data_IF_577966447090
#
_entry.id   IF_577966447090
#
_cell.length_a   1.000
_cell.length_b   1.000
_cell.length_c   1.000
_cell.angle_alpha   90.00
_cell.angle_beta   90.00
_cell.angle_gamma   90.00
#
_symmetry.space_group_name_H-M   'P 1'
#
loop_
_entity.id
_entity.type
_entity.pdbx_description
1 polymer ?
#
# COMPACT_ATOMS: atom_id res chain seq x y z
N UNK A 1 26.49 18.68 -24.44
CA UNK A 1 26.12 17.71 -23.00
C UNK A 1 25.08 17.15 -24.09
N UNK A 2 25.26 16.09 -23.80
CA UNK A 2 23.74 15.33 -24.44
C UNK A 2 23.04 15.67 -23.41
N UNK A 3 21.54 15.74 -23.79
CA UNK A 3 19.94 15.98 -23.29
C UNK A 3 19.98 14.48 -22.96
N UNK A 4 19.36 14.76 -21.46
CA UNK A 4 18.85 13.71 -20.84
C UNK A 4 17.68 12.97 -21.45
N UNK A 5 17.78 12.36 -22.09
CA UNK A 5 16.79 11.94 -22.89
C UNK A 5 15.26 11.22 -21.85
N UNK A 6 15.61 11.29 -20.58
CA UNK A 6 14.98 10.66 -20.00
C UNK A 6 13.65 11.61 -18.76
N UNK A 7 12.31 11.21 -19.13
CA UNK A 7 11.59 12.05 -17.94
C UNK A 7 11.16 11.21 -16.35
N UNK A 8 11.13 11.84 -15.80
CA UNK A 8 10.64 11.51 -14.41
C UNK A 8 9.13 12.07 -14.22
N UNK A 9 8.33 10.64 -13.99
CA UNK A 9 7.12 10.18 -13.01
C UNK A 9 7.44 10.76 -11.59
N UNK A 10 6.72 11.62 -11.10
CA UNK A 10 6.33 11.72 -9.52
C UNK A 10 5.06 11.77 -9.35
N UNK A 11 4.76 11.39 -8.24
CA UNK A 11 3.35 11.46 -7.99
C UNK A 11 3.24 11.45 -5.89
N UNK A 12 1.75 12.27 -5.86
CA UNK A 12 1.32 11.88 -4.36
C UNK A 12 -0.41 11.68 -4.81
N UNK A 13 -0.60 11.49 -3.04
CA UNK A 13 -1.95 10.95 -2.63
C UNK A 13 -2.14 11.92 -2.10
N UNK A 14 -3.42 11.95 -1.86
CA UNK A 14 -4.45 12.78 -0.74
C UNK A 14 -4.06 12.76 0.57
N UNK A 15 -3.88 13.34 1.44
CA UNK A 15 -3.14 13.28 2.55
C UNK A 15 -3.80 12.40 3.39
N UNK A 16 -4.77 12.59 4.14
CA UNK A 16 -5.56 11.24 4.73
C UNK A 16 -5.50 9.76 3.92
N UNK A 17 -4.78 9.85 3.26
CA UNK A 17 -4.83 8.16 2.78
C UNK A 17 -3.81 7.34 3.41
N UNK A 18 -4.03 6.04 3.88
CA UNK A 18 -3.02 5.45 4.64
C UNK A 18 -1.94 4.70 3.56
N UNK A 19 -1.13 4.20 4.72
CA UNK A 19 0.49 3.48 3.76
C UNK A 19 -0.06 2.61 2.56
N UNK A 20 -0.95 1.59 3.18
CA UNK A 20 -1.93 1.09 2.16
C UNK A 20 -2.28 1.00 0.91
N UNK A 21 -3.14 1.80 1.35
CA UNK A 21 -3.51 2.44 -0.04
C UNK A 21 -2.51 3.24 -0.69
N UNK A 22 -1.87 4.16 -0.53
CA UNK A 22 -0.51 4.25 -1.45
C UNK A 22 -0.10 3.48 -1.91
N UNK A 23 0.46 2.31 -1.35
CA UNK A 23 1.09 1.03 -1.76
C UNK A 23 -0.12 0.27 -3.41
N UNK A 24 -1.55 0.46 -3.14
CA UNK A 24 -2.44 1.02 -4.20
C UNK A 24 -2.10 1.35 -5.03
N UNK A 25 -1.92 2.83 -4.85
CA UNK A 25 -1.79 4.05 -5.97
C UNK A 25 -0.97 3.74 -6.63
N UNK A 26 0.68 3.51 -6.30
CA UNK A 26 2.42 2.92 -6.51
C UNK A 26 1.91 1.94 -7.72
N UNK A 27 0.75 0.78 -7.65
CA UNK A 27 0.40 -0.29 -8.68
C UNK A 27 -0.19 0.51 -9.79
N UNK A 28 -0.91 1.43 -9.54
CA UNK A 28 -1.65 2.36 -10.84
C UNK A 28 -0.29 3.19 -11.40
N UNK A 29 0.41 3.88 -10.97
CA UNK A 29 1.66 4.77 -11.40
C UNK A 29 2.72 3.80 -12.13
N UNK A 30 2.76 2.95 -11.53
CA UNK A 30 3.69 2.02 -12.65
C UNK A 30 3.26 1.34 -13.56
N UNK A 31 2.06 1.20 -13.47
CA UNK A 31 1.32 1.02 -14.67
C UNK A 31 1.09 1.68 -15.77
N UNK A 32 0.82 3.16 -15.42
CA UNK A 32 1.27 4.34 -16.47
C UNK A 32 2.62 4.48 -17.16
N UNK A 33 3.66 4.04 -15.93
CA UNK A 33 5.04 4.39 -16.62
C UNK A 33 5.51 3.19 -17.06
N UNK A 34 4.33 1.93 -17.77
CA UNK A 34 4.62 0.98 -18.33
C UNK A 34 4.45 1.47 -19.58
N UNK A 35 2.52 2.08 -19.43
CA UNK A 35 2.63 2.40 -20.42
C UNK A 35 3.23 3.85 -21.49
N UNK A 36 3.76 4.45 -20.87
CA UNK A 36 4.58 5.45 -21.13
C UNK A 36 6.05 5.59 -21.48
N UNK A 37 6.59 3.82 -21.64
CA UNK A 37 7.95 3.35 -21.62
C UNK A 37 7.82 2.88 -23.10
N UNK A 38 6.08 2.45 -23.64
CA UNK A 38 6.04 2.20 -25.07
C UNK A 38 6.94 2.99 -26.27
N UNK A 39 6.90 4.48 -25.84
CA UNK A 39 7.11 5.47 -26.86
C UNK A 39 8.73 6.17 -26.13
N UNK A 40 8.95 6.17 -25.10
CA UNK A 40 10.11 6.86 -24.64
C UNK A 40 10.62 6.14 -23.16
N UNK A 41 11.76 7.38 -23.10
CA UNK A 41 12.17 6.60 -21.21
C UNK A 41 11.70 7.18 -20.49
N UNK A 42 11.07 7.09 -19.48
CA UNK A 42 10.66 7.52 -18.28
C UNK A 42 11.24 6.68 -16.65
N UNK A 43 11.23 7.02 -15.82
CA UNK A 43 11.56 6.70 -14.69
C UNK A 43 10.43 7.20 -13.58
N UNK A 44 9.81 6.34 -12.53
CA UNK A 44 9.25 6.77 -11.72
C UNK A 44 9.88 6.77 -10.23
N UNK A 45 9.57 8.13 -10.34
CA UNK A 45 10.52 8.49 -8.64
C UNK A 45 9.46 8.59 -7.55
N UNK A 46 10.16 7.52 -6.97
CA UNK A 46 9.35 6.94 -5.29
C UNK A 46 9.26 8.24 -4.46
N UNK A 47 7.13 8.20 -3.95
CA UNK A 47 7.16 9.41 -3.04
C UNK A 47 7.79 9.05 -1.98
N UNK A 48 8.87 9.88 -1.15
CA UNK A 48 9.38 9.85 0.27
C UNK A 48 7.99 9.57 1.16
N UNK A 49 7.91 8.44 1.91
CA UNK A 49 6.85 8.31 3.38
C UNK A 49 6.93 9.50 3.93
N UNK A 50 5.56 10.17 4.45
CA UNK A 50 5.96 10.87 6.03
C UNK A 50 4.20 11.39 6.14
N UNK A 51 4.26 11.74 7.49
CA UNK A 51 3.13 11.97 7.69
C UNK A 51 2.05 10.94 7.39
N UNK A 52 1.89 9.96 7.94
CA UNK A 52 0.63 9.29 7.41
C UNK A 52 -0.49 9.33 8.58
N UNK A 53 -1.69 9.36 8.08
CA UNK A 53 -2.44 9.93 9.64
C UNK A 53 -2.45 8.59 10.63
N UNK A 54 -2.41 7.56 9.82
CA UNK A 54 -2.38 6.57 10.96
C UNK A 54 -0.86 6.03 11.81
N UNK A 55 -0.09 7.16 11.38
CA UNK A 55 1.59 6.68 11.66
C UNK A 55 1.03 7.99 13.39
N UNK A 56 1.01 6.72 14.00
CA UNK A 56 0.65 7.90 16.23
C UNK A 56 1.99 8.04 16.28
N UNK A 57 2.97 7.34 15.69
CA UNK A 57 4.38 7.36 16.95
C UNK A 57 4.67 8.84 17.07
N UNK A 58 4.48 9.85 17.84
CA UNK A 58 5.00 11.41 18.02
C UNK A 58 6.46 11.00 18.36
N UNK A 59 6.81 10.64 19.00
CA UNK A 59 7.98 10.32 19.42
C UNK A 59 9.14 9.86 18.62
N UNK A 60 8.98 9.52 17.49
CA UNK A 60 10.08 9.12 16.25
C UNK A 60 9.69 9.88 14.71
N UNK A 61 10.88 10.55 14.57
CA UNK A 61 10.98 11.33 12.70
C UNK A 61 10.54 10.48 12.19
N UNK A 62 9.03 10.85 11.57
CA UNK A 62 8.31 9.47 10.36
C UNK A 62 8.33 10.58 9.19
N UNK A 63 9.17 11.26 8.46
CA UNK A 63 9.15 12.25 7.51
C UNK A 63 10.55 12.26 6.73
N UNK A 64 10.05 12.12 4.95
CA UNK A 64 11.41 11.84 4.22
C UNK A 64 11.81 10.47 4.14
N UNK A 65 11.20 9.44 4.73
CA UNK A 65 11.51 8.05 4.46
C UNK A 65 11.85 7.59 3.16
N UNK A 66 12.53 7.09 2.83
CA UNK A 66 12.62 6.18 1.58
C UNK A 66 12.14 5.09 1.64
N UNK A 67 11.90 4.47 0.16
CA UNK A 67 11.53 3.24 -0.01
C UNK A 67 11.95 2.10 0.12
N UNK A 68 13.19 2.02 0.39
CA UNK A 68 14.34 0.75 0.43
C UNK A 68 14.19 0.73 2.09
N UNK A 69 13.86 1.36 3.20
CA UNK A 69 13.46 0.89 4.42
C UNK A 69 12.28 -0.09 4.36
N UNK A 70 11.03 0.06 3.55
CA UNK A 70 10.14 -0.71 3.37
C UNK A 70 10.04 -2.11 2.51
N UNK A 71 10.97 -1.31 0.72
CA UNK A 71 10.71 -2.35 0.05
C UNK A 71 11.70 -2.60 -0.57
N UNK A 72 12.32 -4.09 -1.13
CA UNK A 72 13.45 -4.05 -1.83
C UNK A 72 13.20 -3.19 -2.95
N UNK A 73 14.52 -2.57 -3.23
CA UNK A 73 14.41 -1.42 -4.44
C UNK A 73 14.63 -2.44 -6.29
N UNK A 74 15.90 -2.99 -5.39
CA UNK A 74 16.13 -4.12 -7.10
C UNK A 74 14.80 -4.76 -7.07
N UNK A 75 13.94 -5.52 -6.44
CA UNK A 75 12.84 -5.67 -6.43
C UNK A 75 11.39 -5.37 -7.52
N UNK A 76 11.84 -3.98 -6.64
CA UNK A 76 10.63 -2.96 -7.55
C UNK A 76 11.48 -2.47 -9.17
N UNK A 77 12.28 -2.40 -9.11
CA UNK A 77 13.28 -2.32 -10.67
C UNK A 77 13.42 -3.38 -11.49
N UNK A 78 13.42 -4.69 -11.06
CA UNK A 78 12.84 -5.45 -11.77
C UNK A 78 11.63 -5.47 -12.88
N UNK A 79 11.09 -4.80 -12.12
CA UNK A 79 9.42 -4.61 -13.21
C UNK A 79 9.16 -3.22 -13.61
N UNK A 80 9.62 -1.92 -13.12
CA UNK A 80 9.67 -0.71 -13.92
C UNK A 80 10.83 -0.11 -13.41
N UNK A 81 11.35 0.86 -14.11
CA UNK A 81 12.40 2.03 -13.38
C UNK A 81 12.08 2.62 -12.60
N UNK A 82 12.42 2.28 -11.01
CA UNK A 82 12.41 2.97 -10.25
C UNK A 82 13.49 3.87 -9.90
N UNK A 83 13.74 5.01 -8.85
CA UNK A 83 14.75 5.56 -8.21
C UNK A 83 13.97 6.29 -6.53
N UNK A 84 14.66 6.65 -5.76
CA UNK A 84 14.28 7.09 -4.79
C UNK A 84 14.50 8.73 -5.19
N UNK A 85 13.88 9.47 -4.14
CA UNK A 85 13.40 11.05 -4.84
C UNK A 85 14.91 11.83 -4.24
N UNK A 86 15.67 11.58 -3.80
CA UNK A 86 16.78 11.68 -3.13
C UNK A 86 17.95 11.67 -4.34
N UNK A 87 17.52 10.85 -5.06
CA UNK A 87 18.61 10.20 -6.21
C UNK A 87 18.14 11.25 -7.27
N UNK A 88 16.61 11.52 -7.77
CA UNK A 88 16.07 12.40 -8.77
C UNK A 88 16.40 13.49 -8.25
N UNK A 89 16.74 14.05 -7.54
CA UNK A 89 17.42 15.42 -7.07
C UNK A 89 18.34 15.75 -7.69
N UNK A 90 19.61 14.56 -7.44
CA UNK A 90 21.12 14.33 -7.61
C UNK A 90 21.10 14.20 -9.39
N UNK A 91 20.24 13.93 -10.11
CA UNK A 91 19.91 13.01 -11.46
C UNK A 91 19.49 14.59 -12.35
N UNK A 92 18.61 15.52 -11.68
CA UNK A 92 18.06 16.25 -12.28
C UNK A 92 18.54 17.63 -11.97
N UNK A 93 19.87 17.66 -10.99
CA UNK A 93 20.53 19.00 -11.13
C UNK A 93 19.87 20.01 -9.64
N UNK A 94 18.87 19.20 -9.21
CA UNK A 94 17.86 20.04 -8.33
C UNK A 94 16.93 19.73 -7.91
N UNK A 95 16.20 20.39 -6.68
CA UNK A 95 15.10 20.08 -6.19
C UNK A 95 13.67 20.63 -7.02
N UNK A 96 13.70 20.56 -7.87
CA UNK A 96 13.10 21.62 -9.18
C UNK A 96 12.06 20.14 -10.11
N UNK A 97 10.66 20.64 -9.49
CA UNK A 97 9.81 19.59 -10.71
C UNK A 97 9.38 20.48 -11.28
N UNK A 98 9.58 20.28 -12.98
CA UNK A 98 9.21 21.11 -14.16
C UNK A 98 7.39 21.40 -14.40
N UNK A 99 6.66 20.45 -13.97
CA UNK A 99 5.25 20.78 -14.11
C UNK A 99 4.78 19.65 -12.86
N UNK A 100 3.62 20.48 -11.90
CA UNK A 100 2.80 19.69 -11.08
C UNK A 100 1.41 19.55 -11.81
N UNK A 101 0.99 18.47 -12.08
CA UNK A 101 -0.68 18.69 -12.25
C UNK A 101 -1.42 18.16 -11.25
N UNK A 102 -2.05 18.28 -10.93
CA UNK A 102 -3.25 18.40 -9.56
C UNK A 102 -4.61 17.96 -10.46
N UNK A 103 -4.80 16.10 -10.36
CA UNK A 103 -5.86 15.32 -10.54
C UNK A 103 -6.74 16.00 -10.02
N UNK A 104 -8.11 16.18 -10.62
CA UNK A 104 -8.84 15.95 -10.12
C UNK A 104 -10.53 15.36 -10.62
N UNK A 105 -11.68 15.37 -10.23
CA UNK A 105 -13.19 14.86 -10.85
C UNK A 105 -13.22 15.59 -12.04
N UNK A 106 -14.36 15.74 -12.92
CA UNK A 106 -15.27 16.87 -13.48
C UNK A 106 -16.31 17.41 -13.01
N UNK A 107 -16.28 17.83 -12.81
CA UNK A 107 -17.08 19.22 -11.66
C UNK A 107 -19.05 19.12 -12.05
N UNK A 108 -19.39 18.63 -13.53
CA UNK A 108 -19.80 18.66 -14.07
C UNK A 108 -20.22 16.92 -13.86
N UNK A 109 -19.80 16.24 -13.03
CA UNK A 109 -19.81 14.66 -13.19
C UNK A 109 -19.98 13.68 -13.90
N UNK A 110 -20.74 12.51 -13.98
CA UNK A 110 -20.85 11.80 -15.42
C UNK A 110 -22.62 11.33 -14.97
N UNK A 111 -23.02 11.48 -16.47
CA UNK A 111 -24.50 10.69 -16.36
C UNK A 111 -24.61 9.18 -15.83
N UNK A 112 -25.84 9.05 -15.65
CA UNK A 112 -26.20 7.60 -15.07
C UNK A 112 -25.84 6.98 -16.63
N UNK A 113 -25.09 5.64 -16.89
CA UNK A 113 -25.10 5.26 -18.29
C UNK A 113 -24.43 5.80 -19.20
N UNK A 114 -23.21 6.39 -19.02
CA UNK A 114 -22.64 6.74 -19.75
C UNK A 114 -21.35 7.36 -19.07
N UNK A 115 -20.24 6.11 -18.68
CA UNK A 115 -18.67 6.33 -18.21
C UNK A 115 -17.95 5.94 -19.36
N UNK A 116 -17.29 7.70 -19.51
CA UNK A 116 -16.16 7.46 -20.26
C UNK A 116 -14.83 7.78 -20.04
N UNK A 117 -13.62 7.15 -20.41
CA UNK A 117 -12.19 7.94 -20.52
C UNK A 117 -11.56 8.90 -21.00
N UNK A 118 -11.50 9.95 -20.14
CA UNK A 118 -11.04 11.09 -20.71
C UNK A 118 -10.65 11.78 -19.75
N UNK A 119 -9.26 12.77 -20.40
CA UNK A 119 -8.41 13.84 -19.45
C UNK A 119 -8.53 15.06 -20.36
N UNK A 120 -8.59 15.90 -19.36
CA UNK A 120 -9.08 17.37 -19.99
C UNK A 120 -8.08 18.82 -19.01
N UNK A 121 -7.82 19.31 -19.33
CA UNK A 121 -6.78 20.96 -18.67
C UNK A 121 -8.25 21.73 -18.65
N UNK A 122 -8.15 21.51 -17.11
CA UNK A 122 -9.64 22.53 -16.36
C UNK A 122 -8.87 23.06 -15.57
N UNK A 123 -9.83 24.70 -15.16
CA UNK A 123 -9.85 25.02 -14.22
C UNK A 123 -9.68 24.51 -12.66
N UNK A 124 -8.58 24.91 -12.05
CA UNK A 124 -9.02 23.86 -10.63
C UNK A 124 -10.14 24.50 -9.71
N UNK A 125 -10.64 23.07 -9.21
CA UNK A 125 -12.13 23.24 -8.29
C UNK A 125 -11.61 23.83 -7.19
N UNK A 126 -10.99 23.29 -6.88
CA UNK A 126 -10.58 23.40 -5.52
C UNK A 126 -9.13 24.42 -5.29
N UNK A 127 -8.94 25.28 -4.21
CA UNK A 127 -7.70 25.95 -3.70
C UNK A 127 -6.48 25.32 -4.15
N UNK A 128 -5.60 25.44 -5.20
CA UNK A 128 -4.50 25.09 -4.91
C UNK A 128 -3.74 25.10 -3.84
N UNK A 129 -3.52 24.17 -3.02
CA UNK A 129 -2.25 24.34 -2.00
C UNK A 129 -0.92 24.34 -2.38
N UNK A 130 -0.80 24.71 -3.44
CA UNK A 130 0.83 25.47 -3.50
C UNK A 130 0.29 26.80 -4.14
N UNK A 131 1.84 27.49 -3.64
CA UNK A 131 2.02 29.20 -3.44
C UNK A 131 3.21 29.43 -4.25
N UNK A 132 2.99 30.28 -4.94
CA UNK A 132 4.50 31.11 -5.29
C UNK A 132 5.29 31.76 -4.34
N UNK A 133 6.26 31.33 -4.25
CA UNK A 133 7.44 32.06 -3.18
C UNK A 133 7.41 33.79 -4.66
N UNK A 134 8.87 34.20 -3.63
CA UNK A 134 9.29 35.57 -3.96
C UNK A 134 10.09 35.74 -5.45
N UNK A 135 10.64 34.08 -5.76
CA UNK A 135 10.85 34.24 -6.58
C UNK A 135 9.97 33.36 -8.49
N UNK A 136 8.82 33.37 -7.93
CA UNK A 136 8.15 33.17 -8.54
C UNK A 136 7.55 31.53 -9.31
N UNK A 137 8.19 30.65 -8.20
CA UNK A 137 8.50 29.25 -8.07
C UNK A 137 7.18 28.93 -7.06
N UNK A 138 6.59 27.55 -7.34
CA UNK A 138 5.41 26.75 -6.32
C UNK A 138 6.38 26.06 -5.42
N UNK A 139 5.44 26.98 -3.89
CA UNK A 139 5.74 25.75 -3.15
C UNK A 139 4.81 25.05 -2.62
N UNK A 140 4.94 23.83 -2.14
CA UNK A 140 3.97 23.00 -1.96
C UNK A 140 4.41 21.94 -0.90
N UNK A 141 3.70 20.83 -0.34
CA UNK A 141 4.03 19.87 0.73
C UNK A 141 5.41 19.32 0.41
N UNK A 142 5.36 18.66 -1.39
CA UNK A 142 6.82 17.78 -1.50
C UNK A 142 7.35 16.98 -0.74
N UNK A 143 6.19 15.97 -0.02
CA UNK A 143 6.77 15.00 1.39
C UNK A 143 7.59 15.35 2.17
N UNK A 144 7.68 16.63 2.45
CA UNK A 144 8.45 17.11 3.68
C UNK A 144 9.21 17.95 3.07
N UNK A 145 9.68 18.24 2.06
CA UNK A 145 11.24 18.78 1.20
C UNK A 145 10.95 20.24 1.37
N UNK A 146 11.54 20.91 2.41
CA UNK A 146 11.24 22.42 2.06
C UNK A 146 12.15 23.33 0.47
N UNK A 147 13.02 22.55 0.37
CA UNK A 147 13.53 23.09 -0.47
C UNK A 147 12.90 22.84 -1.98
N UNK A 148 12.00 22.09 -2.17
CA UNK A 148 11.58 21.67 -3.61
C UNK A 148 10.66 22.38 -4.08
N UNK A 149 10.77 23.20 -5.31
CA UNK A 149 10.17 23.87 -6.32
C UNK A 149 9.61 23.62 -7.27
N UNK A 150 8.55 23.95 -7.72
CA UNK A 150 7.52 23.69 -9.20
C UNK A 150 7.85 25.02 -9.88
N UNK A 151 7.91 24.44 -11.27
CA UNK A 151 7.74 25.58 -11.88
C UNK A 151 6.27 26.25 -12.50
N UNK A 152 5.80 24.98 -12.54
CA UNK A 152 4.15 25.42 -13.05
C UNK A 152 3.44 24.30 -12.55
N UNK A 153 2.23 24.75 -12.09
CA UNK A 153 1.46 24.43 -11.39
C UNK A 153 -0.12 24.00 -12.16
N UNK A 154 -0.94 23.13 -12.61
CA UNK A 154 -2.07 23.44 -13.67
C UNK A 154 -2.87 22.17 -12.54
N UNK A 155 -4.21 22.14 -12.96
CA UNK A 155 -5.31 20.83 -12.89
C UNK A 155 -5.68 20.47 -13.93
N UNK A 156 -5.62 19.01 -14.07
CA UNK A 156 -6.35 18.24 -15.29
C UNK A 156 -7.87 16.94 -14.23
N UNK A 157 -8.60 17.52 -14.77
CA UNK A 157 -9.78 16.50 -14.76
C UNK A 157 -9.67 15.55 -15.76
N UNK A 158 -9.82 13.89 -14.48
CA UNK A 158 -9.47 12.73 -15.30
C UNK A 158 -10.30 11.96 -15.11
N UNK A 159 -10.98 11.47 -15.69
CA UNK A 159 -11.79 10.21 -15.24
C UNK A 159 -10.95 9.10 -16.12
N UNK A 160 -10.84 7.80 -15.61
CA UNK A 160 -10.33 6.41 -16.16
C UNK A 160 -9.44 5.36 -15.42
N UNK A 161 -8.63 5.00 -16.02
CA UNK A 161 -7.52 4.08 -15.34
C UNK A 161 -6.54 4.72 -15.52
N UNK A 162 -5.11 4.58 -14.74
CA UNK A 162 -4.21 5.60 -15.18
C UNK A 162 -3.32 5.33 -16.07
N UNK A 163 -3.36 4.89 -17.12
CA UNK A 163 -3.11 4.57 -18.78
C UNK A 163 -3.90 5.43 -19.43
N UNK A 164 -4.85 6.19 -19.09
CA UNK A 164 -5.66 7.29 -19.76
C UNK A 164 -4.70 8.73 -20.31
N UNK A 165 -3.68 8.98 -18.60
CA UNK A 165 -2.67 10.25 -18.70
C UNK A 165 -1.99 10.26 -19.55
N UNK A 166 -1.78 9.02 -20.27
CA UNK A 166 -0.49 8.30 -20.93
C UNK A 166 -0.06 9.53 -22.50
N UNK A 167 -1.40 9.54 -23.23
CA UNK A 167 -0.91 10.44 -24.12
C UNK A 167 -1.32 12.05 -24.09
N UNK A 168 -2.37 12.53 -23.13
CA UNK A 168 -1.90 13.49 -22.80
C UNK A 168 -0.17 14.29 -21.90
N UNK A 169 0.13 13.11 -21.00
CA UNK A 169 1.44 13.22 -21.11
C UNK A 169 2.55 13.22 -21.73
N UNK A 170 2.16 12.65 -23.08
CA UNK A 170 3.18 12.30 -24.11
C UNK A 170 3.31 13.56 -25.45
N UNK A 171 1.79 14.08 -25.19
CA UNK A 171 1.53 15.05 -26.72
C UNK A 171 1.10 16.47 -26.07
N UNK A 172 1.19 16.56 -24.85
CA UNK A 172 1.04 17.75 -24.53
C UNK A 172 1.82 18.53 -23.61
N UNK A 173 2.31 17.74 -22.80
CA UNK A 173 3.41 17.75 -21.85
C UNK A 173 4.75 17.80 -22.61
N UNK A 174 5.31 19.37 -22.37
CA UNK A 174 7.19 19.05 -22.84
C UNK A 174 8.37 19.18 -21.57
N UNK A 175 7.75 18.82 -20.84
CA UNK A 175 7.87 18.80 -19.38
C UNK A 175 8.83 17.33 -19.35
N UNK A 176 10.28 17.59 -18.69
CA UNK A 176 11.16 16.47 -18.42
C UNK A 176 10.69 15.67 -17.01
N UNK A 177 10.45 16.28 -15.90
CA UNK A 177 9.57 16.15 -14.94
C UNK A 177 8.28 16.89 -14.06
N UNK A 178 7.56 15.51 -13.94
CA UNK A 178 5.91 15.91 -14.09
C UNK A 178 5.78 15.20 -12.37
N UNK A 179 4.71 15.93 -12.20
CA UNK A 179 4.50 15.21 -10.72
C UNK A 179 2.70 15.42 -11.08
N UNK A 180 2.22 14.16 -10.74
CA UNK A 180 0.56 13.76 -10.50
C UNK A 180 0.30 13.96 -9.18
N UNK A 181 -0.01 15.23 -8.74
CA UNK A 181 -0.84 15.16 -7.03
C UNK A 181 -2.12 14.61 -7.34
N UNK A 182 -2.26 14.06 -6.07
CA UNK A 182 -3.95 13.40 -5.85
C UNK A 182 -4.21 12.32 -7.01
N UNK A 183 -2.75 11.42 -7.33
CA UNK A 183 -2.74 10.40 -7.51
C UNK A 183 -3.98 9.18 -7.63
N UNK A 184 -4.83 9.00 -6.47
CA UNK A 184 -6.10 8.40 -5.89
C UNK A 184 -6.65 8.20 -7.18
N UNK A 185 -6.90 9.55 -7.67
CA UNK A 185 -8.29 9.77 -8.60
C UNK A 185 -8.27 8.82 -9.76
N UNK A 186 -7.17 8.18 -10.11
CA UNK A 186 -7.20 7.10 -11.37
C UNK A 186 -7.31 5.75 -11.09
N UNK A 187 -7.88 5.00 -11.45
CA UNK A 187 -7.94 3.81 -11.42
C UNK A 187 -7.13 2.75 -11.66
N UNK A 188 -7.01 1.74 -11.63
CA UNK A 188 -5.98 0.19 -12.31
C UNK A 188 -6.96 -0.28 -13.31
N UNK A 189 -5.97 -0.34 -14.73
CA UNK A 189 -5.90 -0.39 -15.89
C UNK A 189 -6.73 -1.49 -16.27
N UNK A 190 -6.20 -2.77 -15.67
CA UNK A 190 -6.81 -4.28 -15.31
C UNK A 190 -6.66 -4.66 -14.06
N UNK A 191 -7.51 -4.21 -13.03
CA UNK A 191 -7.33 -4.86 -11.56
C UNK A 191 -7.36 -6.19 -11.56
N UNK A 192 -6.09 -7.24 -11.11
CA UNK A 192 -5.77 -8.52 -10.59
C UNK A 192 -5.63 -8.94 -12.11
N UNK A 193 -5.17 -8.05 -13.00
CA UNK A 193 -4.42 -9.00 -14.16
C UNK A 193 -2.69 -9.27 -13.99
N UNK A 194 -2.09 -9.66 -15.20
CA UNK A 194 -1.22 -9.93 -15.44
C UNK A 194 -0.05 -8.81 -14.86
N UNK A 195 0.14 -7.77 -15.75
CA UNK A 195 0.58 -6.59 -15.32
C UNK A 195 0.52 -5.66 -13.67
N UNK A 196 -0.88 -6.10 -13.43
CA UNK A 196 -1.28 -5.88 -11.89
C UNK A 196 -0.60 -7.02 -11.11
N UNK A 197 -0.24 -8.34 -11.19
CA UNK A 197 0.15 -8.72 -10.28
C UNK A 197 1.54 -9.11 -10.51
N UNK A 198 2.12 -8.31 -11.95
CA UNK A 198 3.81 -8.77 -11.55
C UNK A 198 4.34 -6.96 -11.00
N UNK A 199 3.53 -6.15 -11.10
CA UNK A 199 4.23 -5.11 -10.49
C UNK A 199 3.43 -5.21 -9.05
N UNK A 200 2.52 -6.17 -8.31
CA UNK A 200 2.22 -6.02 -6.55
C UNK A 200 3.05 -7.55 -6.25
N UNK A 201 3.66 -7.94 -6.90
CA UNK A 201 4.40 -8.99 -6.87
C UNK A 201 6.09 -8.32 -6.47
N UNK A 202 6.51 -7.71 -7.92
CA UNK A 202 7.40 -6.53 -7.52
C UNK A 202 7.61 -6.31 -5.85
N UNK A 203 6.37 -5.75 -5.08
CA UNK A 203 6.93 -5.20 -3.92
C UNK A 203 7.08 -5.76 -2.75
N UNK A 204 8.10 -6.44 -3.31
CA UNK A 204 8.37 -7.37 -1.69
C UNK A 204 9.16 -6.51 -0.81
N UNK A 205 8.95 -7.23 0.27
CA UNK A 205 9.50 -6.28 1.63
C UNK A 205 10.59 -6.08 1.50
N UNK A 206 11.72 -5.16 2.48
CA UNK A 206 12.83 -5.00 2.80
C UNK A 206 12.92 -6.11 3.51
N UNK A 207 14.43 -7.06 3.37
CA UNK A 207 15.04 -8.07 4.26
C UNK A 207 14.80 -7.82 5.46
N UNK A 208 15.06 -6.91 6.11
CA UNK A 208 15.47 -6.75 8.01
C UNK A 208 14.22 -6.87 8.00
N UNK A 209 12.69 -6.44 7.83
CA UNK A 209 11.53 -6.62 8.01
C UNK A 209 11.18 -8.43 7.93
N UNK A 210 11.45 -8.84 7.06
CA UNK A 210 10.88 -9.84 6.78
C UNK A 210 11.91 -10.99 7.74
N UNK A 211 12.84 -10.55 8.28
CA UNK A 211 13.58 -11.51 9.56
C UNK A 211 13.33 -11.56 10.34
N UNK A 212 12.53 -10.12 11.09
CA UNK A 212 12.32 -9.97 12.37
C UNK A 212 11.26 -10.39 12.25
N UNK A 213 10.29 -10.80 11.23
CA UNK A 213 8.82 -11.52 11.03
C UNK A 213 9.16 -12.55 11.48
N UNK A 214 10.04 -13.52 10.48
CA UNK A 214 10.52 -14.88 10.56
C UNK A 214 11.22 -15.24 11.77
N UNK A 215 11.50 -14.49 12.91
CA UNK A 215 12.19 -14.38 13.87
C UNK A 215 10.99 -14.33 14.79
N UNK A 216 10.07 -13.48 14.89
CA UNK A 216 9.01 -14.01 15.72
C UNK A 216 8.19 -14.94 15.43
N UNK A 217 7.84 -15.75 14.06
CA UNK A 217 7.19 -16.55 13.67
C UNK A 217 7.78 -18.04 14.53
N UNK A 218 9.25 -18.26 13.74
CA UNK A 218 9.76 -19.33 15.19
C UNK A 218 9.66 -19.08 16.56
N UNK A 219 10.68 -17.88 17.02
CA UNK A 219 10.22 -17.77 18.51
C UNK A 219 8.81 -17.89 18.98
N UNK A 220 7.95 -17.40 18.81
CA UNK A 220 6.93 -17.37 19.06
C UNK A 220 5.62 -18.34 18.43
N UNK A 221 5.43 -18.39 17.79
CA UNK A 221 4.35 -19.09 16.85
C UNK A 221 4.77 -20.48 16.43
N UNK A 222 5.87 -21.21 16.75
CA UNK A 222 6.43 -22.36 15.92
C UNK A 222 6.09 -22.88 14.04
N UNK A 223 6.73 -21.49 13.88
CA UNK A 223 6.34 -21.34 12.33
C UNK A 223 7.61 -21.05 11.67
N UNK A 224 8.16 -21.71 10.79
CA UNK A 224 9.24 -21.28 9.70
C UNK A 224 8.84 -21.89 8.21
N UNK A 225 8.99 -21.22 7.61
CA UNK A 225 9.10 -21.55 5.91
C UNK A 225 9.13 -22.94 5.79
N UNK A 226 9.93 -23.57 5.94
CA UNK A 226 10.36 -25.62 5.90
C UNK A 226 9.26 -26.45 6.26
N UNK A 227 8.59 -25.84 8.00
CA UNK A 227 7.57 -26.45 8.14
C UNK A 227 6.48 -26.39 8.02
N UNK A 228 5.87 -24.74 7.55
CA UNK A 228 4.61 -24.14 6.63
C UNK A 228 4.77 -24.19 5.23
N UNK A 229 5.20 -25.14 4.61
CA UNK A 229 5.69 -25.32 3.48
C UNK A 229 5.38 -23.37 2.51
N UNK A 230 5.73 -22.67 2.98
CA UNK A 230 6.00 -21.01 1.90
C UNK A 230 6.87 -21.09 1.72
N UNK A 231 7.67 -22.00 0.88
CA UNK A 231 8.94 -21.33 0.24
C UNK A 231 9.19 -20.13 -0.29
N UNK A 232 10.59 -19.25 -0.48
CA UNK A 232 10.67 -17.75 -0.31
C UNK A 232 11.57 -18.09 -1.46
N UNK A 233 11.64 -16.80 -2.26
CA UNK A 233 12.72 -16.48 -3.52
C UNK A 233 13.21 -15.00 -3.57
N UNK A 234 14.13 -14.33 -3.30
CA UNK A 234 14.65 -13.46 -3.48
C UNK A 234 14.27 -12.93 -4.72
N UNK A 235 14.81 -13.49 -6.05
CA UNK A 235 13.99 -13.07 -7.39
C UNK A 235 12.06 -13.15 -7.55
N UNK A 236 11.51 -12.70 -6.78
CA UNK A 236 9.88 -12.77 -7.46
C UNK A 236 9.79 -13.06 -8.59
N UNK A 237 10.74 -12.86 -9.89
CA UNK A 237 10.25 -13.37 -10.97
C UNK A 237 10.07 -14.92 -10.77
N UNK A 238 10.56 -15.38 -10.60
CA UNK A 238 10.82 -16.92 -10.00
C UNK A 238 10.18 -17.60 -9.36
N UNK A 239 9.22 -16.98 -8.69
CA UNK A 239 8.30 -17.30 -7.06
C UNK A 239 7.23 -17.77 -8.19
N UNK A 240 6.65 -18.54 -8.42
CA UNK A 240 5.31 -19.19 -8.92
C UNK A 240 5.02 -20.36 -7.71
N UNK A 241 4.00 -20.00 -6.75
CA UNK A 241 3.34 -21.18 -5.90
C UNK A 241 2.17 -21.39 -6.80
N UNK A 242 1.91 -23.04 -6.72
CA UNK A 242 0.68 -23.49 -6.83
C UNK A 242 -0.27 -23.25 -5.55
N UNK A 243 -1.61 -22.53 -6.53
CA UNK A 243 -2.47 -22.57 -5.32
C UNK A 243 -3.05 -23.48 -4.45
N UNK A 244 -2.81 -22.71 -3.05
CA UNK A 244 -3.22 -24.49 -2.06
C UNK A 244 -1.88 -25.27 -1.83
N UNK A 245 -0.65 -25.06 -2.94
CA UNK A 245 0.27 -25.64 -1.90
C UNK A 245 0.65 -24.96 -1.15
N UNK A 246 0.76 -23.99 -0.13
CA UNK A 246 1.35 -23.20 0.98
C UNK A 246 0.28 -23.41 2.22
N UNK A 247 0.58 -23.84 3.30
CA UNK A 247 0.08 -24.62 4.42
C UNK A 247 -0.11 -23.67 5.81
N UNK A 248 1.42 -22.92 6.12
CA UNK A 248 1.39 -21.54 6.88
C UNK A 248 1.63 -22.18 8.61
N UNK A 249 1.92 -21.31 9.60
CA UNK A 249 1.98 -21.93 10.14
C UNK A 249 1.04 -22.23 11.74
N UNK A 250 1.39 -22.84 12.46
CA UNK A 250 0.11 -23.61 13.32
C UNK A 250 -0.42 -22.33 14.37
N UNK A 251 -0.65 -21.56 13.57
CA UNK A 251 -1.89 -19.77 14.22
C UNK A 251 -2.88 -19.68 13.81
N UNK A 252 -3.44 -18.99 13.84
CA UNK A 252 -4.67 -18.29 13.62
C UNK A 252 -4.17 -16.83 13.35
N UNK A 253 -3.83 -15.90 11.93
CA UNK A 253 -3.92 -14.72 11.80
C UNK A 253 -4.61 -13.80 11.95
N UNK A 254 -4.88 -12.88 12.73
CA UNK A 254 -6.36 -11.96 12.95
C UNK A 254 -5.63 -10.47 12.31
N UNK A 255 -6.47 -9.86 11.62
CA UNK A 255 -6.35 -8.13 11.44
C UNK A 255 -7.69 -7.62 11.53
N UNK A 256 -7.60 -6.96 13.00
CA UNK A 256 -9.02 -6.48 13.40
C UNK A 256 -8.39 -4.89 13.69
N UNK A 257 -9.10 -4.19 12.47
CA UNK A 257 -8.70 -2.66 12.37
C UNK A 257 -10.46 -2.23 13.34
N UNK A 258 -9.80 -1.22 14.07
CA UNK A 258 -10.42 -0.40 14.97
C UNK A 258 -10.36 1.19 14.94
N UNK A 259 -9.69 1.74 15.71
CA UNK A 259 -9.76 3.28 16.12
C UNK A 259 -10.99 3.87 14.96
N UNK A 260 -10.14 5.10 14.30
CA UNK A 260 -10.99 5.85 13.50
C UNK A 260 -12.46 4.65 12.79
N UNK A 261 -11.73 3.64 12.32
CA UNK A 261 -12.46 2.75 11.59
C UNK A 261 -13.64 2.52 11.96
N UNK A 262 -14.03 2.36 13.04
CA UNK A 262 -14.97 2.17 14.17
C UNK A 262 -16.17 3.10 14.12
N UNK A 263 -16.00 4.30 13.53
CA UNK A 263 -16.96 5.69 13.39
C UNK A 263 -17.68 5.26 11.92
N UNK A 264 -16.68 4.86 11.02
CA UNK A 264 -17.18 4.97 9.99
C UNK A 264 -17.98 3.42 9.06
N UNK A 265 -17.70 2.42 10.11
CA UNK A 265 -18.32 1.41 9.88
C UNK A 265 -18.54 0.23 10.80
N UNK A 266 -19.19 1.27 11.28
CA UNK A 266 -19.93 0.24 13.03
C UNK A 266 -20.98 -0.92 13.00
N UNK A 267 -21.15 -0.92 11.41
CA UNK A 267 -22.57 -2.31 10.90
C UNK A 267 -21.38 -3.37 10.33
N UNK A 268 -20.40 -3.01 9.62
CA UNK A 268 -19.80 -3.98 9.30
C UNK A 268 -18.11 -4.97 10.22
N UNK A 269 -17.99 -4.05 10.82
CA UNK A 269 -17.02 -4.76 11.99
C UNK A 269 -17.70 -4.86 13.19
N UNK A 270 -17.05 -6.33 13.86
CA UNK A 270 -17.61 -7.09 15.15
C UNK A 270 -17.64 -5.49 16.29
N UNK A 271 -18.02 -6.11 17.75
CA UNK A 271 -17.62 -5.74 18.59
C UNK A 271 -16.36 -6.36 19.13
N UNK A 272 -15.88 -6.19 20.32
CA UNK A 272 -14.87 -7.14 20.80
C UNK A 272 -15.08 -8.43 21.45
N UNK A 273 -16.42 -8.69 21.60
CA UNK A 273 -17.02 -9.83 22.25
C UNK A 273 -17.18 -10.72 21.12
N UNK A 274 -18.06 -10.22 19.85
CA UNK A 274 -17.95 -10.94 18.57
C UNK A 274 -16.74 -11.78 17.96
N UNK A 275 -16.14 -10.38 18.07
CA UNK A 275 -14.61 -10.55 17.52
C UNK A 275 -14.04 -12.15 18.11
N UNK A 276 -13.83 -11.73 19.68
CA UNK A 276 -13.49 -12.67 20.24
C UNK A 276 -14.13 -14.34 19.96
N UNK A 277 -15.44 -14.51 19.84
CA UNK A 277 -16.61 -15.41 19.63
C UNK A 277 -16.12 -15.88 18.53
N UNK A 278 -15.82 -15.22 17.34
CA UNK A 278 -14.98 -15.39 16.18
C UNK A 278 -14.09 -16.07 15.96
N UNK A 279 -13.22 -15.78 16.58
CA UNK A 279 -11.84 -15.98 16.52
C UNK A 279 -12.04 -17.36 17.21
N UNK A 280 -12.23 -17.65 18.39
CA UNK A 280 -12.18 -19.04 19.43
C UNK A 280 -12.72 -20.01 18.14
N UNK A 281 -13.94 -19.96 17.34
CA UNK A 281 -14.88 -20.59 16.95
C UNK A 281 -13.62 -21.35 15.92
N UNK A 282 -13.01 -20.31 14.83
CA UNK A 282 -11.84 -20.88 14.10
C UNK A 282 -11.00 -20.96 14.51
N UNK A 283 -10.18 -21.15 15.34
CA UNK A 283 -9.42 -21.94 16.45
C UNK A 283 -9.60 -23.27 16.32
N UNK A 284 -10.78 -23.70 17.00
CA UNK A 284 -11.57 -24.65 17.30
C UNK A 284 -11.51 -25.61 15.97
N UNK A 285 -12.02 -24.84 14.76
CA UNK A 285 -12.90 -25.37 13.79
C UNK A 285 -11.62 -26.04 13.10
N UNK A 286 -9.90 -25.25 13.08
CA UNK A 286 -8.87 -24.98 12.64
C UNK A 286 -7.84 -25.72 13.18
N UNK A 287 -8.25 -26.68 14.73
CA UNK A 287 -7.37 -27.25 15.30
C UNK A 287 -6.07 -26.58 15.69
N UNK A 288 -6.38 -25.73 16.17
CA UNK A 288 -5.32 -23.85 15.76
C UNK A 288 -5.31 -23.69 17.75
N UNK A 289 -3.98 -23.71 18.44
CA UNK A 289 -3.69 -23.22 19.84
C UNK A 289 -3.61 -21.79 19.64
N UNK A 290 -3.20 -21.19 19.13
CA UNK A 290 -2.24 -20.01 18.93
C UNK A 290 -3.08 -18.75 17.88
N UNK A 291 -3.05 -17.69 18.45
CA UNK A 291 -3.20 -16.87 17.86
C UNK A 291 -2.78 -15.34 17.52
N UNK A 292 -2.00 -14.89 16.54
CA UNK A 292 -1.47 -13.71 16.23
C UNK A 292 -2.20 -12.71 15.76
N UNK A 293 -2.55 -11.45 16.33
CA UNK A 293 -3.17 -10.07 15.98
C UNK A 293 -2.48 -8.96 15.43
N UNK A 294 -2.77 -8.57 14.71
CA UNK A 294 -2.85 -7.32 14.02
C UNK A 294 -3.40 -6.21 14.41
N UNK A 295 -3.52 -5.68 15.01
CA UNK A 295 -4.43 -4.44 15.44
C UNK A 295 -3.82 -2.74 15.84
N UNK A 296 -4.85 -1.85 15.22
CA UNK A 296 -4.13 -0.30 15.74
C UNK A 296 -5.35 -0.03 16.85
N UNK A 297 -6.04 -1.16 17.64
CA UNK A 297 -6.98 -0.91 18.92
C UNK A 297 -5.83 -0.10 19.91
N UNK A 298 -6.43 0.99 20.57
CA UNK A 298 -5.39 1.39 21.83
C UNK A 298 -5.56 0.33 23.09
N UNK A 299 -4.41 1.14 23.74
CA UNK A 299 -4.05 0.40 24.82
C UNK A 299 -5.16 -0.12 26.05
N UNK A 300 -6.10 0.48 26.05
CA UNK A 300 -7.15 -0.10 26.45
C UNK A 300 -8.42 -1.40 26.10
N UNK A 301 -8.74 -1.05 24.95
CA UNK A 301 -8.89 -1.49 24.16
C UNK A 301 -8.31 -3.48 24.22
N UNK A 302 -6.80 -2.86 23.53
CA UNK A 302 -5.89 -4.54 23.86
C UNK A 302 -5.84 -5.09 24.91
N UNK A 303 -5.77 -4.54 26.49
CA UNK A 303 -5.81 -5.07 27.86
C UNK A 303 -7.59 -5.52 27.77
N UNK A 304 -8.46 -5.25 27.37
CA UNK A 304 -9.93 -5.44 27.24
C UNK A 304 -9.89 -6.95 26.64
N UNK A 305 -9.58 -6.68 25.03
CA UNK A 305 -8.89 -8.16 24.33
C UNK A 305 -8.09 -9.12 25.02
N UNK A 306 -7.23 -8.60 25.65
CA UNK A 306 -6.42 -9.66 26.25
C UNK A 306 -6.36 -10.25 27.80
N UNK A 307 -7.62 -9.65 28.16
CA UNK A 307 -8.19 -10.15 29.13
C UNK A 307 -9.20 -11.28 28.75
N UNK A 308 -10.01 -11.54 27.41
CA UNK A 308 -11.48 -12.41 26.75
C UNK A 308 -10.30 -13.20 25.91
N UNK A 309 -9.18 -12.73 25.56
CA UNK A 309 -8.45 -14.11 24.71
C UNK A 309 -6.79 -14.02 25.41
N UNK A 310 -6.54 -14.69 26.82
CA UNK A 310 -5.35 -14.57 26.98
C UNK A 310 -4.31 -15.24 25.93
N UNK A 311 -4.85 -16.42 25.13
CA UNK A 311 -4.32 -17.05 24.47
C UNK A 311 -3.55 -15.88 23.14
N UNK A 312 -3.82 -15.15 23.08
CA UNK A 312 -3.12 -13.82 22.18
C UNK A 312 -1.91 -13.22 22.03
N UNK A 313 -1.16 -13.20 21.00
CA UNK A 313 0.13 -12.64 20.55
C UNK A 313 0.08 -11.77 19.79
N UNK A 314 0.97 -10.99 20.12
CA UNK A 314 1.37 -9.66 19.29
C UNK A 314 2.10 -9.17 18.93
N UNK A 315 3.15 -8.59 18.25
CA UNK A 315 4.37 -7.89 17.49
C UNK A 315 4.00 -6.81 18.58
N UNK A 316 4.81 -6.54 19.85
CA UNK A 316 5.55 -5.17 20.39
C UNK A 316 6.62 -4.98 20.38
N UNK A 317 6.95 -3.79 18.91
CA UNK A 317 8.29 -3.21 18.63
C UNK A 317 9.07 -3.21 20.23
N UNK A 318 10.26 -2.85 20.74
CA UNK A 318 10.59 -2.57 21.36
C UNK A 318 10.69 -0.55 21.04
N UNK A 319 11.19 0.56 22.14
CA UNK A 319 11.55 1.39 21.31
C UNK A 319 12.62 1.81 20.70
N UNK A 320 13.57 0.93 20.87
CA UNK A 320 14.52 0.81 19.41
C UNK A 320 14.02 0.26 18.60
N UNK A 321 13.22 -0.30 17.74
CA UNK A 321 12.96 -1.18 17.17
C UNK A 321 11.87 -0.47 16.40
N UNK A 322 10.99 0.17 17.17
CA UNK A 322 9.86 1.21 16.36
C UNK A 322 10.98 2.69 16.26
N UNK A 323 12.20 2.76 16.50
CA UNK A 323 12.29 4.29 16.40
C UNK A 323 12.91 3.68 14.70
N UNK A 324 13.62 2.48 14.45
CA UNK A 324 14.09 2.02 13.15
C UNK A 324 13.52 1.50 12.28
N UNK A 325 12.46 0.60 12.75
CA UNK A 325 11.45 0.33 11.85
C UNK A 325 10.32 1.52 11.30
N UNK A 326 10.29 2.15 12.07
CA UNK A 326 9.26 3.38 11.85
C UNK A 326 7.71 2.63 12.16
N UNK A 327 6.53 3.47 12.12
CA UNK A 327 5.26 2.73 12.26
C UNK A 327 4.76 1.81 11.18
N UNK A 328 5.39 2.21 9.63
CA UNK A 328 5.30 1.25 8.47
C UNK A 328 6.09 0.21 8.49
N UNK A 329 7.26 0.29 8.83
CA UNK A 329 7.91 -1.45 9.34
C UNK A 329 7.19 -1.99 10.25
N UNK A 330 6.61 -1.58 11.30
CA UNK A 330 6.52 -2.34 12.31
C UNK A 330 4.73 -2.97 11.76
N UNK A 331 4.28 -1.99 10.81
CA UNK A 331 2.72 -2.51 10.11
C UNK A 331 3.67 -3.77 9.25
N UNK A 332 4.26 -3.44 8.27
CA UNK A 332 5.04 -4.54 7.38
C UNK A 332 4.71 -6.14 8.02
N UNK A 333 5.63 -5.80 9.38
CA UNK A 333 6.35 -6.68 10.42
C UNK A 333 4.66 -7.69 10.48
N UNK A 334 3.84 -7.12 11.11
CA UNK A 334 2.56 -7.39 11.19
C UNK A 334 1.57 -8.03 10.23
N UNK A 335 2.03 -7.72 8.86
CA UNK A 335 1.23 -8.15 7.81
C UNK A 335 1.76 -9.58 7.26
N UNK A 336 3.35 -9.45 7.63
CA UNK A 336 4.09 -10.66 7.25
C UNK A 336 3.70 -11.50 8.04
N UNK A 337 3.71 -11.72 8.94
CA UNK A 337 3.67 -12.49 10.27
C UNK A 337 1.52 -13.16 9.92
N UNK A 338 0.93 -12.49 9.44
CA UNK A 338 -0.35 -12.13 9.61
C UNK A 338 -0.77 -13.01 8.06
N UNK A 339 0.44 -12.90 7.65
CA UNK A 339 0.45 -13.70 5.57
C UNK A 339 0.80 -15.21 5.80
N UNK A 340 1.82 -15.34 6.43
CA UNK A 340 1.69 -16.68 7.40
C UNK A 340 1.30 -18.04 8.10
N UNK A 341 0.04 -17.01 8.74
CA UNK A 341 -0.80 -17.97 9.30
C UNK A 341 -1.51 -19.17 8.43
N UNK A 342 -1.56 -20.07 9.26
CA UNK A 342 -2.61 -21.23 8.31
C UNK A 342 -3.96 -21.05 8.05
N UNK A 343 -4.29 -19.83 8.84
CA UNK A 343 -5.60 -19.62 8.33
C UNK A 343 -5.85 -17.59 8.74
N UNK A 344 -6.51 -17.38 7.91
CA UNK A 344 -6.25 -15.78 8.10
C UNK A 344 -7.96 -15.31 8.04
N UNK A 345 -7.82 -14.07 8.95
CA UNK A 345 -9.13 -13.40 8.92
C UNK A 345 -8.80 -11.67 9.34
N UNK A 346 -9.42 -11.44 8.30
CA UNK A 346 -9.09 -9.87 8.27
C UNK A 346 -10.60 -8.93 8.85
N UNK A 347 -10.46 -7.50 8.46
CA UNK A 347 -11.77 -6.70 9.02
C UNK A 347 -11.84 -6.04 7.84
N UNK A 348 -13.29 -5.70 7.22
CA UNK A 348 -13.74 -5.41 6.39
C UNK A 348 -13.33 -3.97 5.55
N UNK A 349 -13.57 -3.95 4.10
CA UNK A 349 -13.00 -3.06 3.20
C UNK A 349 -11.51 -2.47 3.80
N UNK A 350 -10.85 -2.92 4.67
CA UNK A 350 -9.06 -2.61 5.23
C UNK A 350 -8.53 -2.56 4.38
N UNK A 351 -7.59 -1.89 3.84
CA UNK A 351 -6.62 -1.87 2.44
C UNK A 351 -5.65 -2.50 2.82
N UNK A 352 -5.28 -2.76 4.44
CA UNK A 352 -4.72 -3.49 5.16
C UNK A 352 -4.73 -4.96 5.33
N UNK A 353 -5.91 -5.37 5.64
CA UNK A 353 -6.21 -6.59 5.06
C UNK A 353 -5.94 -7.48 3.57
N UNK A 354 -6.24 -6.25 3.02
CA UNK A 354 -6.11 -6.56 1.44
C UNK A 354 -4.65 -6.89 1.14
N UNK A 355 -3.88 -5.82 1.74
CA UNK A 355 -2.33 -6.31 0.74
C UNK A 355 -1.81 -7.95 1.78
N UNK A 356 -2.66 -7.99 3.22
CA UNK A 356 -2.06 -9.24 3.45
C UNK A 356 -2.75 -10.61 2.73
N UNK A 357 -4.21 -10.68 1.93
CA UNK A 357 -4.73 -11.60 1.02
C UNK A 357 -4.15 -11.41 -0.40
N UNK A 358 -3.28 -10.32 -0.80
CA UNK A 358 -2.47 -10.53 -2.07
C UNK A 358 -1.06 -11.42 -1.91
N UNK A 359 -0.50 -10.76 -0.32
CA UNK A 359 0.62 -11.69 0.10
C UNK A 359 0.82 -13.27 0.10
N UNK A 360 -0.84 -13.33 0.74
CA UNK A 360 -0.91 -15.05 0.84
C UNK A 360 -1.37 -15.48 -1.01
N UNK A 361 -1.84 -15.18 -1.19
CA UNK A 361 -2.12 -15.57 -2.74
C UNK A 361 -0.66 -15.51 -3.15
N UNK A 362 0.15 -14.28 -3.24
CA UNK A 362 1.65 -14.53 -4.28
C UNK A 362 2.33 -16.23 -3.26
N UNK A 363 1.66 -16.23 -1.94
CA UNK A 363 2.56 -17.41 -1.08
C UNK A 363 2.16 -18.54 -1.75
N UNK A 364 0.55 -18.80 -2.47
CA UNK A 364 -0.08 -19.71 -2.99
C UNK A 364 -0.79 -20.49 -1.94
N UNK A 365 -1.35 -19.92 -0.96
CA UNK A 365 -1.81 -20.23 -0.01
C UNK A 365 -3.37 -20.38 -0.27
N UNK A 366 -4.51 -21.26 0.58
CA UNK A 366 -5.85 -21.90 -0.14
C UNK A 366 -6.99 -20.58 -0.10
N UNK A 367 -7.58 -20.15 -1.04
CA UNK A 367 -8.29 -18.85 -0.90
C UNK A 367 -9.07 -19.14 0.35
N UNK A 368 -9.83 -20.25 0.77
CA UNK A 368 -10.70 -20.55 1.43
C UNK A 368 -10.29 -20.23 2.79
N UNK A 369 -8.70 -20.01 3.00
CA UNK A 369 -7.39 -19.60 4.28
C UNK A 369 -7.25 -18.22 4.33
N UNK A 370 -7.79 -17.60 2.94
CA UNK A 370 -7.59 -16.47 2.90
C UNK A 370 -8.55 -15.21 3.47
N UNK A 371 -9.51 -15.35 2.08
CA UNK A 371 -10.44 -14.03 1.69
C UNK A 371 -11.57 -14.52 2.53
N UNK A 372 -11.11 -13.69 4.16
CA UNK A 372 -12.15 -13.58 4.98
C UNK A 372 -12.10 -13.01 5.97
N UNK A 373 -13.37 -12.56 6.42
CA UNK A 373 -13.48 -10.93 6.74
C UNK A 373 -14.46 -11.47 8.10
N UNK A 374 -14.24 -10.66 9.83
CA UNK A 374 -15.26 -10.44 10.37
C UNK A 374 -16.28 -9.67 10.06
N UNK A 375 -17.51 -10.33 10.45
CA UNK A 375 -18.54 -9.60 10.14
C UNK A 375 -19.15 -8.33 11.65
N UNK A 376 -20.03 -7.52 11.11
CA UNK A 376 -21.07 -7.07 12.07
C UNK A 376 -21.47 -7.86 13.33
N UNK A 377 -22.02 -7.31 14.22
CA UNK A 377 -22.82 -8.48 15.23
C UNK A 377 -24.19 -8.13 14.81
N UNK A 378 -24.63 -7.16 13.97
CA UNK A 378 -25.87 -7.39 13.55
C UNK A 378 -25.79 -7.27 12.47
N UNK A 379 -24.78 -7.77 11.58
CA UNK A 379 -24.67 -7.88 10.06
C UNK A 379 -25.20 -9.24 9.88
N UNK A 380 -26.81 -9.14 8.86
CA UNK A 380 -27.22 -10.11 8.26
C UNK A 380 -26.71 -11.12 6.84
N UNK A 381 -25.93 -9.97 5.99
CA UNK A 381 -25.63 -10.27 5.08
C UNK A 381 -23.86 -9.80 4.75
N UNK A 382 -23.44 -10.45 5.70
CA UNK A 382 -21.88 -10.65 5.30
C UNK A 382 -21.08 -10.99 3.72
N UNK A 383 -21.13 -10.29 3.12
CA UNK A 383 -20.29 -10.83 2.17
C UNK A 383 -19.15 -10.77 2.30
N UNK A 384 -18.17 -11.79 1.86
CA UNK A 384 -16.57 -12.29 2.12
C UNK A 384 -16.21 -11.43 0.62
N UNK A 385 -14.93 -11.06 1.29
CA UNK A 385 -13.76 -10.54 0.49
C UNK A 385 -13.45 -11.21 -1.16
N UNK A 386 -13.98 -10.50 -2.30
CA UNK A 386 -13.72 -11.46 -3.44
C UNK A 386 -12.09 -12.20 -3.64
N UNK A 387 -12.12 -13.21 -4.05
CA UNK A 387 -11.23 -14.05 -4.24
C UNK A 387 -10.38 -13.63 -5.96
N UNK A 388 -9.36 -12.67 -5.81
CA UNK A 388 -8.88 -12.40 -6.68
C UNK A 388 -7.51 -12.91 -7.01
N UNK A 389 -7.50 -13.85 -7.93
CA UNK A 389 -6.94 -14.88 -8.12
C UNK A 389 -5.41 -14.05 -8.89
N UNK A 390 -4.07 -14.44 -8.39
CA UNK A 390 -3.09 -14.59 -9.01
C UNK A 390 -2.69 -14.79 -10.33
N UNK A 391 -2.15 -13.88 -11.50
CA UNK A 391 -1.60 -14.53 -13.06
C UNK A 391 -0.38 -14.40 -12.90
N UNK A 392 0.32 -15.42 -13.98
CA UNK A 392 1.72 -15.55 -13.43
C UNK A 392 2.00 -15.30 -14.89
#
# INVERSE_FOLDING_TARGET
KAELDVHYLLYDVNPPEGFNLRRDVYIRMASLVKTLRKQGDWVLVLPPWGRLYHWKSSDVHQLRIPWAEFFSLNSLQANVPVIEYEEFIAESGGPFIDQVLVLQNYAEGWTEGKWEEKVDERPCIERLMYTKDKQGYYRGWFWGYEETRALNVSCISAQGHASILAPFLQENITAISVLLDRAETVLHDHYAGKDYWDTRRSMVFAKHLRMIGDQFRAKYLNSTDEQDHTPYSEDWTRMKAKLGSAKGGPYLGVHLRRSDFIWGHRDDVPSLKGAVKKIRSLMKKNKLDKVFIATDADEEEVAKLRKMLPEMIRYEPSPEDLELLKDGGVAIVDQWICAHARFFIGTSVSTFSFRIHEEREIMGFDPKTTYNRFCGDLEKECEQPTHWKIVY
#
